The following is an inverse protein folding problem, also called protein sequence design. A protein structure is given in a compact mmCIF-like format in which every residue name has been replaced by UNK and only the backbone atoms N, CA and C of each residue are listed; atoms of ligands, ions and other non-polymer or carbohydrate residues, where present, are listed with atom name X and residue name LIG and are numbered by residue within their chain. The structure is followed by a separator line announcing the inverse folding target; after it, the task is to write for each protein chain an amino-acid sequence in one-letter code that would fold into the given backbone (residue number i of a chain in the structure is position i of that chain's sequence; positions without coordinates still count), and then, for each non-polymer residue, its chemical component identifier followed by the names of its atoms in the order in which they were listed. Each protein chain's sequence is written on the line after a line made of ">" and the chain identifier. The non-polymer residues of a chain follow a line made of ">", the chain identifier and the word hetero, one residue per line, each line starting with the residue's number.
data_IF_650576243030
#
_entry.id   IF_650576243030
#
_cell.length_a   1.000
_cell.length_b   1.000
_cell.length_c   1.000
_cell.angle_alpha   90.00
_cell.angle_beta   90.00
_cell.angle_gamma   90.00
#
_symmetry.space_group_name_H-M   'P 1'
#
loop_
_entity.id
_entity.type
_entity.pdbx_description
1 polymer ?
#
# COMPACT_ATOMS: atom_id res chain seq x y z
N UNK A 1 -5.40 4.81 -24.88
CA UNK A 1 -4.03 3.87 -24.56
C UNK A 1 -4.82 3.35 -25.89
N UNK A 2 -3.02 3.11 -26.73
CA UNK A 2 -2.73 2.33 -28.32
C UNK A 2 -2.15 0.86 -27.93
N UNK A 3 -2.77 -0.30 -28.92
CA UNK A 3 -2.38 -1.62 -28.56
C UNK A 3 -0.54 -1.96 -29.10
N UNK A 4 -0.04 -2.84 -29.28
CA UNK A 4 0.99 -3.30 -29.85
C UNK A 4 1.19 -2.95 -30.94
N UNK A 5 0.09 -2.79 -31.75
CA UNK A 5 -0.40 -1.84 -33.31
C UNK A 5 -0.04 -0.79 -33.50
N UNK A 6 -0.32 -0.38 -32.46
CA UNK A 6 -0.68 1.76 -32.60
C UNK A 6 -2.23 1.44 -32.75
N UNK A 7 -2.98 0.86 -32.61
CA UNK A 7 -4.50 0.66 -32.76
C UNK A 7 -4.96 1.30 -31.21
N UNK A 8 -5.98 2.30 -31.37
CA UNK A 8 -6.60 2.80 -30.32
C UNK A 8 -7.37 1.30 -29.68
N UNK A 9 -6.93 0.82 -28.44
CA UNK A 9 -8.15 -0.72 -27.82
C UNK A 9 -8.97 0.62 -27.42
N UNK A 10 -9.96 -0.16 -27.98
CA UNK A 10 -11.46 0.05 -27.28
C UNK A 10 -11.76 -0.27 -25.92
N UNK A 11 -10.68 0.20 -24.89
CA UNK A 11 -10.83 0.10 -23.79
C UNK A 11 -12.16 -0.08 -23.11
N UNK A 12 -12.95 0.90 -23.41
CA UNK A 12 -14.27 1.92 -22.57
C UNK A 12 -14.89 1.43 -23.72
N UNK A 13 -15.91 0.64 -24.19
CA UNK A 13 -17.38 0.18 -24.42
C UNK A 13 -18.08 0.40 -23.44
N UNK A 14 -17.86 0.86 -22.10
CA UNK A 14 -18.73 1.41 -21.30
C UNK A 14 -18.07 2.27 -20.36
N UNK A 15 -18.70 2.72 -19.78
CA UNK A 15 -18.61 3.52 -18.57
C UNK A 15 -18.49 2.80 -17.56
N UNK A 16 -18.82 1.61 -17.43
CA UNK A 16 -18.44 0.66 -15.78
C UNK A 16 -17.35 0.34 -16.44
N UNK A 17 -16.91 -0.28 -17.52
CA UNK A 17 -15.61 -1.11 -18.48
C UNK A 17 -14.54 -0.13 -17.61
N UNK A 18 -14.23 1.35 -17.92
CA UNK A 18 -13.42 2.16 -17.55
C UNK A 18 -13.22 2.42 -15.81
N UNK A 19 -14.53 2.01 -15.34
CA UNK A 19 -13.98 2.51 -13.65
C UNK A 19 -14.03 0.90 -13.09
N UNK A 20 -13.75 -0.04 -13.91
CA UNK A 20 -13.37 -1.17 -13.50
C UNK A 20 -11.60 -1.36 -13.93
N UNK A 21 -11.35 -0.80 -15.10
CA UNK A 21 -10.32 -1.16 -15.89
C UNK A 21 -8.88 -1.16 -14.56
N UNK A 22 -8.00 -2.00 -14.73
CA UNK A 22 -6.69 -2.02 -13.96
C UNK A 22 -6.07 -1.71 -14.01
N UNK A 23 -4.83 -0.80 -14.32
CA UNK A 23 -3.85 -0.38 -14.13
C UNK A 23 -2.47 -1.11 -13.85
N UNK A 24 -1.90 -2.26 -14.69
CA UNK A 24 -1.21 -2.90 -14.20
C UNK A 24 0.49 -2.61 -12.85
N UNK A 25 0.90 -2.78 -12.26
CA UNK A 25 1.93 -2.18 -11.27
C UNK A 25 3.55 -2.29 -11.65
N UNK A 26 3.62 -2.19 -13.23
CA UNK A 26 4.55 -2.54 -14.39
C UNK A 26 4.80 -1.01 -14.71
N UNK A 27 3.16 -0.41 -14.67
CA UNK A 27 3.32 0.68 -15.30
C UNK A 27 3.34 2.09 -13.74
N UNK A 28 2.86 1.21 -12.55
CA UNK A 28 2.91 1.88 -11.44
C UNK A 28 4.53 1.95 -10.85
N UNK A 29 5.16 0.85 -11.27
CA UNK A 29 6.37 0.62 -10.82
C UNK A 29 7.22 1.68 -10.38
N UNK A 30 7.08 2.95 -11.18
CA UNK A 30 7.75 4.44 -10.55
C UNK A 30 6.94 4.99 -9.71
N UNK A 31 5.90 4.56 -9.01
CA UNK A 31 5.14 4.99 -7.55
C UNK A 31 5.27 4.10 -6.28
N UNK A 32 6.16 2.98 -6.67
CA UNK A 32 6.54 1.61 -5.34
C UNK A 32 7.67 2.76 -4.86
N UNK A 33 8.86 3.38 -5.77
CA UNK A 33 10.30 3.73 -5.20
C UNK A 33 10.17 4.96 -4.65
N UNK A 34 11.14 4.86 -3.49
CA UNK A 34 11.18 6.12 -2.83
C UNK A 34 11.64 7.33 -3.13
N UNK A 35 11.91 7.80 -4.35
CA UNK A 35 12.73 8.20 -5.19
C UNK A 35 11.35 9.22 -5.99
N UNK A 36 10.84 9.70 -5.79
CA UNK A 36 9.88 10.78 -6.45
C UNK A 36 10.42 11.83 -7.19
N UNK A 37 12.01 11.94 -6.99
CA UNK A 37 12.69 13.07 -8.20
C UNK A 37 13.19 11.65 -9.06
N UNK A 38 12.57 12.31 -10.47
CA UNK A 38 13.42 11.48 -11.36
C UNK A 38 14.91 11.65 -11.51
N UNK A 39 15.82 11.10 -12.21
CA UNK A 39 16.79 11.40 -12.27
C UNK A 39 16.82 12.92 -12.96
N UNK A 40 16.04 13.24 -13.74
CA UNK A 40 15.58 14.54 -14.08
C UNK A 40 15.46 15.65 -13.78
N UNK A 41 14.85 15.82 -12.45
CA UNK A 41 14.51 16.91 -11.53
C UNK A 41 12.68 17.11 -11.62
N UNK A 42 12.23 16.36 -12.37
CA UNK A 42 11.11 16.20 -12.96
C UNK A 42 10.19 15.45 -12.07
N UNK A 43 9.69 15.76 -10.72
CA UNK A 43 8.33 14.95 -9.97
C UNK A 43 7.64 13.61 -10.82
N UNK A 44 7.80 12.66 -10.28
CA UNK A 44 6.34 11.58 -10.75
C UNK A 44 4.90 12.15 -10.39
N UNK A 45 4.32 11.87 -11.40
CA UNK A 45 3.20 12.49 -11.29
C UNK A 45 2.09 11.24 -10.80
N UNK A 46 1.38 11.30 -9.56
CA UNK A 46 0.64 10.24 -8.75
C UNK A 46 -0.75 10.59 -9.70
N UNK A 47 -1.43 9.69 -10.45
CA UNK A 47 -2.75 9.54 -11.22
C UNK A 47 -3.86 9.88 -9.83
N UNK A 48 -5.19 10.98 -10.25
CA UNK A 48 -6.23 10.80 -9.75
C UNK A 48 -7.25 10.36 -10.30
N UNK A 49 -8.08 10.38 -9.72
CA UNK A 49 -9.35 10.19 -10.35
C UNK A 49 -10.54 11.27 -10.18
N UNK A 50 -11.70 11.61 -10.54
CA UNK A 50 -12.81 12.58 -10.03
C UNK A 50 -13.81 12.34 -10.79
N UNK A 51 -14.98 12.25 -10.29
CA UNK A 51 -15.90 11.70 -11.24
C UNK A 51 -16.99 12.93 -10.97
N UNK A 52 -18.09 13.87 -11.47
CA UNK A 52 -19.15 14.52 -11.20
C UNK A 52 -20.37 13.99 -11.25
N UNK A 53 -21.52 14.12 -10.28
CA UNK A 53 -23.05 13.49 -10.64
C UNK A 53 -23.50 14.44 -12.01
N UNK A 54 -24.28 13.06 -13.21
CA UNK A 54 -24.77 14.08 -13.64
C UNK A 54 -25.39 15.10 -13.50
N UNK A 55 -25.42 16.46 -14.41
CA UNK A 55 -25.98 17.30 -14.77
C UNK A 55 -26.77 17.89 -15.79
N UNK A 56 -27.43 18.51 -16.03
CA UNK A 56 -28.64 19.18 -16.96
C UNK A 56 -27.51 20.42 -17.00
N UNK A 57 -26.67 20.41 -18.50
CA UNK A 57 -26.06 21.62 -18.63
C UNK A 57 -26.72 22.51 -19.14
N UNK A 58 -26.80 24.00 -18.66
CA UNK A 58 -27.41 25.36 -19.16
C UNK A 58 -26.32 26.09 -19.89
N UNK A 59 -27.01 26.96 -20.68
CA UNK A 59 -25.94 27.87 -20.74
C UNK A 59 -24.42 28.02 -20.40
N UNK A 60 -24.69 28.54 -19.48
CA UNK A 60 -23.35 28.46 -18.12
C UNK A 60 -23.51 27.64 -17.20
N UNK A 61 -22.78 26.69 -16.92
CA UNK A 61 -22.52 25.92 -16.10
C UNK A 61 -20.80 25.50 -15.52
N UNK A 62 -21.04 25.77 -14.06
CA UNK A 62 -19.59 25.59 -13.16
C UNK A 62 -20.01 23.48 -12.83
N UNK A 63 -18.80 23.12 -13.46
CA UNK A 63 -18.56 21.85 -12.45
C UNK A 63 -17.31 21.48 -11.43
N UNK A 64 -17.91 21.15 -10.52
CA UNK A 64 -16.60 21.41 -9.65
C UNK A 64 -16.43 19.49 -9.19
N UNK A 65 -14.87 19.09 -9.67
CA UNK A 65 -14.77 17.53 -10.00
C UNK A 65 -13.89 17.50 -8.72
N UNK A 66 -13.95 16.89 -7.49
CA UNK A 66 -13.08 16.34 -6.70
C UNK A 66 -12.16 15.47 -7.06
N UNK A 67 -10.76 15.86 -7.38
CA UNK A 67 -9.87 15.01 -7.58
C UNK A 67 -9.20 14.18 -6.32
N UNK A 68 -8.98 12.69 -6.36
CA UNK A 68 -8.85 11.71 -5.48
C UNK A 68 -7.23 11.25 -6.01
N UNK A 69 -6.48 10.67 -4.89
CA UNK A 69 -5.45 9.80 -5.42
C UNK A 69 -5.74 8.69 -5.80
N UNK A 70 -5.06 7.99 -6.62
CA UNK A 70 -5.67 6.57 -7.20
C UNK A 70 -4.72 5.44 -5.90
N UNK A 71 -3.54 5.84 -5.22
CA UNK A 71 -2.82 5.60 -4.11
C UNK A 71 -2.85 6.04 -3.20
N UNK A 72 -2.34 4.95 -1.77
CA UNK A 72 -2.11 5.72 -0.52
C UNK A 72 -0.18 5.78 -0.45
N UNK A 73 0.08 6.47 0.31
CA UNK A 73 1.62 6.72 0.76
C UNK A 73 1.65 5.97 2.06
N UNK A 74 2.66 4.92 2.06
CA UNK A 74 3.31 4.49 3.13
C UNK A 74 4.77 5.03 3.63
N UNK A 75 4.82 5.39 4.63
CA UNK A 75 6.13 5.66 5.01
C UNK A 75 6.61 4.85 5.79
N UNK A 76 7.55 4.27 6.15
CA UNK A 76 8.47 3.46 7.06
C UNK A 76 9.44 4.11 7.62
N UNK A 77 9.82 4.38 8.86
CA UNK A 77 10.59 4.84 9.37
C UNK A 77 10.92 4.31 10.80
N UNK A 78 12.25 3.86 10.39
CA UNK A 78 13.24 3.06 12.13
C UNK A 78 14.12 3.89 12.19
N UNK A 79 13.92 3.82 13.63
CA UNK A 79 15.01 5.24 14.69
C UNK A 79 16.41 4.58 14.54
N UNK A 80 17.42 5.29 13.90
CA UNK A 80 18.86 4.52 14.28
C UNK A 80 19.22 4.76 15.60
N UNK A 81 18.98 5.81 16.01
CA UNK A 81 19.26 5.68 17.73
C UNK A 81 18.94 4.63 18.64
N UNK A 82 17.34 4.39 18.03
CA UNK A 82 17.25 3.09 19.11
C UNK A 82 18.02 1.87 18.43
N UNK A 83 17.93 1.29 17.53
CA UNK A 83 19.24 0.80 16.72
C UNK A 83 20.01 0.66 18.06
N UNK A 84 20.87 1.81 17.98
CA UNK A 84 22.45 1.56 17.92
C UNK A 84 21.85 1.17 20.10
N UNK A 85 21.06 2.25 20.80
CA UNK A 85 20.73 1.99 21.68
C UNK A 85 20.66 0.38 22.47
N UNK A 86 20.18 -0.46 21.30
CA UNK A 86 19.96 -1.84 21.80
C UNK A 86 20.92 -2.52 20.70
N UNK A 87 21.57 -2.16 20.34
CA UNK A 87 23.15 -3.13 19.45
C UNK A 87 22.42 -3.87 18.66
N UNK A 88 21.88 -3.45 17.46
CA UNK A 88 20.64 -3.88 16.55
C UNK A 88 21.70 -3.59 15.37
N UNK A 89 21.41 -4.54 14.38
CA UNK A 89 22.28 -3.58 13.03
C UNK A 89 20.95 -3.74 12.08
N UNK A 90 20.75 -2.71 11.01
CA UNK A 90 19.81 -2.91 10.42
C UNK A 90 20.46 -3.99 8.90
N UNK A 91 19.76 -4.77 8.88
CA UNK A 91 19.76 -5.56 7.42
C UNK A 91 19.28 -5.62 6.35
N UNK A 92 17.53 -4.77 6.85
CA UNK A 92 16.85 -4.82 5.62
C UNK A 92 15.02 -4.16 5.90
N UNK A 93 14.71 -3.83 5.59
CA UNK A 93 13.31 -3.81 5.33
C UNK A 93 12.54 -4.35 3.97
N UNK A 94 11.51 -4.99 4.26
CA UNK A 94 10.45 -5.74 3.37
C UNK A 94 9.28 -5.24 3.18
N UNK A 95 8.35 -4.55 2.56
CA UNK A 95 7.09 -4.60 2.36
C UNK A 95 6.47 -5.45 1.55
N UNK A 96 5.68 -6.51 2.30
CA UNK A 96 4.87 -7.15 1.04
C UNK A 96 3.81 -6.94 0.90
N UNK A 97 2.93 -7.82 0.18
CA UNK A 97 1.33 -7.65 -0.24
C UNK A 97 0.94 -6.61 -0.54
N UNK A 98 1.81 -5.94 -1.70
CA UNK A 98 1.61 -5.06 -2.15
C UNK A 98 0.56 -5.36 -3.54
N UNK A 99 -0.70 -4.85 -3.88
CA UNK A 99 -1.41 -5.59 -5.53
C UNK A 99 -0.96 -4.66 -6.33
N UNK A 100 -0.45 -5.80 -7.25
CA UNK A 100 -0.04 -5.47 -8.29
C UNK A 100 -0.55 -4.41 -10.08
N UNK A 101 -1.83 -3.85 -9.39
CA UNK A 101 -2.80 -3.17 -10.58
C UNK A 101 -3.18 -2.04 -9.47
N UNK A 102 -3.62 -0.78 -9.54
CA UNK A 102 -4.69 0.16 -9.40
C UNK A 102 -5.96 0.29 -10.20
N UNK A 103 -7.05 0.12 -9.75
CA UNK A 103 -8.51 0.57 -10.27
C UNK A 103 -8.74 1.60 -10.64
N UNK A 104 -9.32 2.40 -11.73
CA UNK A 104 -9.60 3.80 -11.47
C UNK A 104 -10.46 4.06 -10.46
N UNK A 105 -11.59 3.42 -10.52
CA UNK A 105 -12.79 3.49 -9.17
C UNK A 105 -11.86 2.96 -8.13
N UNK A 106 -12.34 3.49 -6.94
CA UNK A 106 -12.17 2.90 -5.79
C UNK A 106 -12.70 1.30 -5.16
N UNK A 107 -12.11 0.67 -4.99
CA UNK A 107 -12.92 -0.71 -4.29
C UNK A 107 -13.83 -0.48 -3.56
N UNK A 108 -14.28 0.27 -2.86
CA UNK A 108 -15.21 0.89 -1.96
C UNK A 108 -16.38 1.43 -2.60
N UNK A 109 -16.33 1.67 -3.84
CA UNK A 109 -17.58 1.91 -4.52
C UNK A 109 -18.14 0.70 -5.15
N UNK A 110 -17.38 -0.25 -5.08
CA UNK A 110 -18.25 -1.90 -5.68
C UNK A 110 -19.28 -2.16 -5.09
N UNK A 111 -20.58 -2.43 -5.80
CA UNK A 111 -21.48 -3.24 -4.99
C UNK A 111 -21.51 -3.76 -4.19
N UNK A 112 -22.11 -4.07 -3.20
CA UNK A 112 -21.84 -4.93 -1.78
C UNK A 112 -20.36 -4.95 -0.92
N UNK A 113 -19.33 -4.36 -1.48
CA UNK A 113 -18.13 -3.43 -0.56
C UNK A 113 -18.99 -3.36 0.98
N UNK A 114 -17.89 -4.14 1.79
CA UNK A 114 -18.22 -3.41 3.21
C UNK A 114 -16.82 -3.61 3.82
N UNK A 115 -16.42 -2.28 4.21
CA UNK A 115 -15.32 -2.38 5.27
C UNK A 115 -14.74 -2.89 6.36
N UNK A 116 -15.74 -4.04 6.43
CA UNK A 116 -15.27 -4.96 7.75
C UNK A 116 -14.61 -6.23 7.16
N UNK A 117 -15.05 -6.19 5.38
CA UNK A 117 -14.67 -7.59 4.87
C UNK A 117 -13.64 -7.26 3.94
N UNK A 118 -12.42 -8.72 3.72
CA UNK A 118 -11.67 -8.04 2.43
C UNK A 118 -12.28 -7.69 1.00
N UNK A 119 -11.79 -6.71 -0.19
CA UNK A 119 -12.27 -6.32 -1.00
C UNK A 119 -12.21 -7.86 -2.03
N UNK A 120 -12.77 -7.96 -2.85
CA UNK A 120 -12.59 -8.89 -4.05
C UNK A 120 -11.43 -8.26 -4.67
N UNK A 121 -10.51 -9.03 -5.40
CA UNK A 121 -9.76 -9.10 -6.24
C UNK A 121 -9.29 -9.68 -7.35
N UNK A 122 -9.43 -9.68 -8.66
CA UNK A 122 -9.28 -10.50 -9.36
C UNK A 122 -8.38 -11.50 -9.31
N UNK A 123 -8.56 -12.93 -9.87
CA UNK A 123 -7.87 -14.25 -9.59
C UNK A 123 -6.09 -14.27 -10.08
N UNK A 124 -5.95 -13.32 -10.98
CA UNK A 124 -4.58 -13.07 -11.66
C UNK A 124 -3.95 -12.09 -11.09
N UNK A 125 -4.79 -11.73 -9.84
CA UNK A 125 -3.59 -10.40 -9.21
C UNK A 125 -1.94 -11.09 -8.64
N UNK A 126 -1.15 -10.37 -8.97
CA UNK A 126 0.15 -10.76 -8.14
C UNK A 126 0.10 -9.11 -7.05
N UNK A 127 0.77 -10.14 -5.76
CA UNK A 127 1.19 -9.46 -4.78
C UNK A 127 2.23 -9.54 -4.78
N UNK A 128 3.21 -8.20 -4.90
CA UNK A 128 4.71 -8.06 -4.76
C UNK A 128 5.34 -7.45 -3.54
N UNK A 129 5.85 -7.43 -3.52
CA UNK A 129 7.49 -6.82 -2.28
C UNK A 129 7.93 -5.89 -2.91
N UNK A 130 8.18 -4.88 -2.04
CA UNK A 130 9.66 -3.98 -2.12
C UNK A 130 10.43 -4.37 -0.85
N UNK A 131 11.81 -4.14 -1.48
CA UNK A 131 12.79 -4.12 -0.17
C UNK A 131 13.75 -3.25 -0.73
N UNK A 132 14.60 -2.40 1.12
CA UNK A 132 15.27 -1.80 1.05
C UNK A 132 16.80 -1.89 2.35
N UNK A 133 17.74 -1.53 2.01
CA UNK A 133 18.68 -1.64 3.43
C UNK A 133 18.61 -0.46 4.30
N UNK A 134 17.88 0.96 3.38
CA UNK A 134 17.91 2.31 4.31
C UNK A 134 16.59 2.40 5.43
N UNK A 135 16.90 2.77 6.12
CA UNK A 135 16.42 2.52 7.68
C UNK A 135 14.97 3.82 7.39
N UNK A 136 14.61 4.34 6.22
CA UNK A 136 13.51 4.93 5.97
C UNK A 136 12.89 4.27 4.41
N UNK A 137 11.92 4.77 4.34
CA UNK A 137 11.33 3.81 3.26
C UNK A 137 10.10 4.76 3.17
N UNK A 138 9.69 5.54 1.64
CA UNK A 138 8.14 6.13 1.33
C UNK A 138 7.65 5.39 0.08
N UNK A 139 6.41 4.70 0.14
CA UNK A 139 6.03 4.44 -1.19
C UNK A 139 4.76 4.54 -1.59
N UNK A 140 4.21 4.25 -2.67
CA UNK A 140 2.93 5.04 -3.11
C UNK A 140 2.36 3.33 -3.75
N UNK A 141 1.60 2.99 -3.18
CA UNK A 141 0.81 1.95 -3.60
C UNK A 141 -0.64 1.73 -3.23
N UNK A 142 -1.57 0.80 -4.47
CA UNK A 142 -2.36 0.91 -4.44
C UNK A 142 -3.38 0.59 -3.38
N UNK A 143 -4.84 0.91 -3.24
CA UNK A 143 -5.11 0.36 -2.07
C UNK A 143 -5.25 -1.01 -1.96
N UNK A 144 -4.89 -1.43 -0.55
CA UNK A 144 -5.28 -2.72 -0.28
C UNK A 144 -5.97 -2.97 0.94
N UNK A 145 -7.41 -3.60 0.97
CA UNK A 145 -8.17 -3.63 1.74
C UNK A 145 -8.64 -5.23 1.75
N UNK A 146 -8.07 -5.22 3.03
CA UNK A 146 -8.24 -6.80 3.66
C UNK A 146 -9.02 -6.72 4.59
N UNK A 147 -10.21 -5.57 5.54
CA UNK A 147 -10.99 -5.86 6.08
C UNK A 147 -10.92 -5.52 7.76
N UNK A 148 -11.63 -6.08 8.51
CA UNK A 148 -11.46 -5.98 9.86
C UNK A 148 -11.51 -7.13 10.64
N UNK A 149 -10.61 -7.61 11.31
CA UNK A 149 -10.52 -8.81 12.36
C UNK A 149 -11.37 -8.26 13.42
N UNK A 150 -13.10 -8.75 13.69
CA UNK A 150 -13.45 -7.82 14.92
C UNK A 150 -12.79 -9.11 16.16
N UNK A 151 -12.93 -8.51 17.14
CA UNK A 151 -12.54 -8.63 18.62
C UNK A 151 -10.90 -9.03 18.71
N UNK A 152 -10.23 -9.06 17.24
CA UNK A 152 -8.83 -8.59 17.62
C UNK A 152 -8.08 -7.61 18.57
N UNK A 153 -7.01 -7.51 19.17
CA UNK A 153 -6.91 -6.70 19.96
C UNK A 153 -5.21 -6.02 19.88
N UNK A 154 -5.10 -5.64 18.91
CA UNK A 154 -3.28 -5.70 18.85
C UNK A 154 -3.15 -6.85 17.01
N UNK A 155 -2.42 -6.10 16.43
CA UNK A 155 -2.32 -6.73 14.97
C UNK A 155 -0.97 -8.22 15.33
N UNK A 156 -1.72 -8.60 16.09
CA UNK A 156 -0.45 -10.33 16.71
C UNK A 156 -1.68 -11.41 16.09
N UNK A 157 -1.21 -12.49 15.38
CA UNK A 157 -2.07 -13.79 15.78
C UNK A 157 -2.07 -14.10 16.95
N UNK A 158 -3.24 -14.74 17.40
CA UNK A 158 -3.20 -15.07 18.87
C UNK A 158 -4.33 -15.83 18.74
N UNK A 159 -4.83 -17.05 19.95
CA UNK A 159 -5.50 -17.73 19.34
C UNK A 159 -7.25 -17.85 19.31
N UNK A 160 -7.47 -17.89 18.13
CA UNK A 160 -8.49 -18.01 17.47
C UNK A 160 -8.83 -16.72 16.33
N UNK A 161 -7.84 -15.81 16.45
CA UNK A 161 -7.59 -14.72 15.36
C UNK A 161 -6.65 -14.74 14.39
N UNK A 162 -7.02 -14.61 13.00
CA UNK A 162 -5.64 -14.97 11.84
C UNK A 162 -5.75 -13.17 11.40
N UNK A 163 -4.61 -12.66 10.97
CA UNK A 163 -4.51 -11.36 9.91
C UNK A 163 -4.73 -12.15 8.60
N UNK A 164 -5.39 -11.40 7.88
CA UNK A 164 -6.08 -11.41 6.63
C UNK A 164 -4.27 -11.87 5.62
N UNK A 165 -4.15 -12.95 4.87
CA UNK A 165 -3.79 -13.55 4.62
C UNK A 165 -2.70 -12.51 3.18
N UNK A 166 -3.41 -11.50 2.81
CA UNK A 166 -2.59 -10.84 1.43
C UNK A 166 -3.15 -8.63 2.43
N UNK A 167 -3.23 -8.72 4.33
CA UNK A 167 -2.73 -7.89 4.68
C UNK A 167 -1.30 -7.01 4.58
N UNK A 168 -1.16 -5.56 4.37
CA UNK A 168 0.06 -4.98 3.44
C UNK A 168 1.09 -5.46 5.08
N UNK A 169 1.78 -6.29 4.66
CA UNK A 169 3.12 -6.19 5.87
C UNK A 169 4.51 -5.59 5.58
N UNK A 170 4.97 -5.05 6.96
CA UNK A 170 6.25 -4.67 6.78
C UNK A 170 7.19 -5.53 8.06
N UNK A 171 8.64 -6.26 7.19
CA UNK A 171 9.36 -6.83 7.56
C UNK A 171 10.36 -6.09 7.73
N UNK A 172 11.17 -6.36 9.07
CA UNK A 172 12.46 -5.26 9.66
C UNK A 172 13.31 -6.70 10.07
N UNK A 173 14.40 -6.90 9.80
CA UNK A 173 15.55 -8.04 9.59
C UNK A 173 16.47 -6.96 10.30
N UNK A 174 16.96 -7.57 11.62
CA UNK A 174 17.92 -6.91 12.45
C UNK A 174 19.42 -7.99 12.65
N UNK A 175 20.23 -7.55 12.74
CA UNK A 175 21.33 -8.52 12.76
C UNK A 175 22.05 -7.88 14.52
N UNK A 176 22.38 -8.85 15.64
CA UNK A 176 22.88 -8.49 16.85
C UNK A 176 24.03 -9.46 17.34
N UNK A 177 24.72 -9.08 18.19
CA UNK A 177 25.37 -10.17 18.83
C UNK A 177 24.92 -10.92 20.16
N UNK A 178 25.08 -12.22 20.68
CA UNK A 178 24.73 -12.77 21.55
C UNK A 178 25.86 -13.97 21.63
N UNK A 179 26.40 -13.87 22.89
CA UNK A 179 27.23 -15.13 22.81
C UNK A 179 28.34 -15.14 22.11
N UNK A 180 28.97 -14.16 21.67
CA UNK A 180 30.34 -14.23 20.57
C UNK A 180 29.52 -14.45 19.52
N UNK A 181 28.65 -15.18 19.09
CA UNK A 181 27.63 -15.05 17.33
C UNK A 181 26.88 -14.22 17.13
N UNK A 182 26.78 -13.85 15.97
CA UNK A 182 25.76 -12.85 14.99
C UNK A 182 24.11 -14.01 14.79
N UNK A 183 23.30 -13.22 15.28
CA UNK A 183 22.12 -13.23 14.99
C UNK A 183 21.23 -12.25 14.20
N UNK A 184 20.09 -13.20 13.43
CA UNK A 184 19.07 -12.14 13.13
C UNK A 184 17.93 -12.58 14.12
N UNK A 185 17.00 -11.67 13.73
CA UNK A 185 15.98 -11.73 13.92
C UNK A 185 14.62 -10.66 13.02
N UNK A 186 13.69 -11.18 12.61
CA UNK A 186 13.11 -10.61 11.84
C UNK A 186 11.35 -10.10 12.50
N UNK A 187 11.34 -8.78 12.78
CA UNK A 187 9.55 -8.09 13.39
C UNK A 187 8.39 -8.14 12.07
N UNK A 188 7.82 -7.92 12.74
CA UNK A 188 6.59 -7.97 11.47
C UNK A 188 5.74 -6.65 12.01
N UNK A 189 4.94 -5.91 11.15
CA UNK A 189 4.14 -4.81 11.22
C UNK A 189 3.08 -4.92 10.60
N UNK A 190 1.60 -4.43 10.45
CA UNK A 190 0.93 -4.66 9.54
C UNK A 190 0.00 -3.29 9.48
N UNK A 191 0.35 -2.46 8.73
CA UNK A 191 -0.09 -1.12 8.37
C UNK A 191 -1.51 -1.51 8.54
N UNK A 192 -2.07 -0.32 8.71
CA UNK A 192 -4.03 -0.36 8.36
C UNK A 192 -4.29 1.16 8.84
N UNK A 193 -5.86 1.43 8.96
CA UNK A 193 -6.58 2.62 9.54
C UNK A 193 -6.38 2.22 10.98
N UNK A 194 -6.16 1.52 12.12
CA UNK A 194 -6.14 1.61 13.27
C UNK A 194 -4.70 0.73 13.68
N UNK A 195 -4.50 0.47 14.85
CA UNK A 195 -3.30 -0.19 15.23
C UNK A 195 -3.83 -1.58 16.02
N UNK A 196 -5.09 -2.07 15.93
CA UNK A 196 -5.62 -2.99 17.04
C UNK A 196 -6.08 -3.86 15.72
N UNK A 197 -7.35 -3.75 14.56
CA UNK A 197 -7.68 -4.72 13.95
C UNK A 197 -8.23 -3.87 11.94
N UNK A 198 -7.52 -3.40 11.92
CA UNK A 198 -8.70 -2.76 10.83
C UNK A 198 -7.10 -2.59 9.82
N UNK A 199 -6.84 -3.83 8.76
CA UNK A 199 -5.97 -4.23 8.10
C UNK A 199 -6.34 -3.03 6.27
N UNK A 200 -7.13 -2.22 6.53
CA UNK A 200 -7.53 -1.55 5.45
C UNK A 200 -6.19 -0.43 5.00
N UNK A 201 -5.65 -0.16 4.16
CA UNK A 201 -4.93 0.76 3.03
C UNK A 201 -5.38 0.84 1.98
N UNK A 202 -6.20 2.65 2.53
CA UNK A 202 -7.25 3.09 1.18
C UNK A 202 -6.74 3.75 0.46
N UNK A 203 -6.67 4.31 -0.83
CA UNK A 203 -6.08 5.00 -1.51
C UNK A 203 -6.64 6.54 -0.95
N UNK A 204 -5.62 7.87 -1.48
CA UNK A 204 -5.69 8.90 -0.65
C UNK A 204 -5.40 9.28 0.30
N UNK A 205 -4.71 8.34 1.26
CA UNK A 205 -4.77 8.00 2.82
C UNK A 205 -3.09 7.90 2.58
N UNK A 206 -2.60 8.05 4.01
CA UNK A 206 -0.82 8.54 4.34
C UNK A 206 -0.58 8.03 5.60
N UNK A 207 -0.29 6.95 6.01
CA UNK A 207 0.08 5.71 6.26
C UNK A 207 1.14 5.94 6.74
N UNK A 208 1.65 6.46 8.26
CA UNK A 208 3.15 6.67 9.25
C UNK A 208 3.94 5.31 9.75
N UNK A 209 3.84 4.27 9.60
CA UNK A 209 4.52 3.07 10.03
C UNK A 209 6.45 3.65 10.67
N UNK A 210 5.75 4.25 12.00
CA UNK A 210 7.13 3.61 13.06
C UNK A 210 7.34 2.89 13.87
N UNK A 211 9.36 2.59 13.61
CA UNK A 211 8.90 0.95 14.04
C UNK A 211 10.32 1.63 15.63
N UNK A 212 9.79 1.28 16.74
CA UNK A 212 10.76 1.54 18.08
C UNK A 212 11.07 -0.05 18.09
N UNK A 213 12.00 -0.31 18.26
CA UNK A 213 12.71 -1.27 18.96
C UNK A 213 13.31 -1.41 20.53
N UNK A 214 12.18 -1.95 21.38
CA UNK A 214 12.50 -1.95 22.74
C UNK A 214 13.38 -2.30 23.43
N UNK A 215 13.36 -3.80 22.88
CA UNK A 215 14.35 -4.05 23.41
C UNK A 215 15.01 -5.51 22.21
N UNK A 216 16.10 -6.15 22.70
CA UNK A 216 16.97 -7.07 21.91
C UNK A 216 15.85 -8.38 22.22
N UNK A 217 15.81 -8.99 20.60
CA UNK A 217 14.94 -10.54 20.66
C UNK A 217 15.09 -11.33 21.68
N UNK A 218 14.40 -11.73 22.71
CA UNK A 218 14.51 -13.10 23.32
C UNK A 218 14.58 -14.18 22.85
N UNK A 219 14.86 -15.25 22.92
CA UNK A 219 14.66 -16.76 22.27
C UNK A 219 13.36 -17.23 22.35
#
# INVERSE_FOLDING_TARGET
>A
ALDEHGNTKDFFQTYEGFLTHAIPASATRPFISSNMGGEDGKGKVIPMFGESKQMVIASKCYVSIPLVRMFARVSVDIDKANLEEHKLTLQGIEVQNIPSYCRVSSLVKDAGYNHTMAATYPEDIEWVSYTTTANKATLYIPENLQGIVAGMSGKQETDGYKIPGHALRVEITVSYQKDGEVRTHTYAAYPGYDMENDFNISRNHIYNVRINITKQPEE
#
